data_IF_691716712366
#
_entry.id   IF_691716712366
#
_cell.length_a   1.000
_cell.length_b   1.000
_cell.length_c   1.000
_cell.angle_alpha   90.00
_cell.angle_beta   90.00
_cell.angle_gamma   90.00
#
_symmetry.space_group_name_H-M   'P 1'
#
loop_
_entity.id
_entity.type
_entity.pdbx_description
1 polymer ?
#
# COMPACT_ATOMS: atom_id res chain seq x y z
N UNK A 1 -33.08 -68.40 24.89
CA UNK A 1 -32.65 -67.96 23.92
C UNK A 1 -33.33 -66.83 23.80
N UNK A 2 -32.57 -65.40 24.07
CA UNK A 2 -32.92 -64.18 23.71
C UNK A 2 -32.53 -63.31 22.83
N UNK A 3 -32.61 -62.85 21.92
CA UNK A 3 -31.58 -61.96 20.94
C UNK A 3 -31.85 -60.31 21.54
N UNK A 4 -30.17 -59.79 21.67
CA UNK A 4 -30.57 -58.50 22.04
C UNK A 4 -30.28 -58.06 20.82
N UNK A 5 -30.93 -56.37 20.39
CA UNK A 5 -31.11 -56.05 19.61
C UNK A 5 -29.93 -55.00 19.79
N UNK A 6 -28.83 -54.28 19.39
CA UNK A 6 -28.32 -53.44 19.63
C UNK A 6 -28.76 -51.87 19.29
N UNK A 7 -29.34 -50.86 19.91
CA UNK A 7 -29.75 -49.53 19.73
C UNK A 7 -28.45 -48.71 19.18
N UNK A 8 -28.13 -48.31 18.14
CA UNK A 8 -27.69 -47.39 17.49
C UNK A 8 -27.56 -46.23 18.20
N UNK A 9 -26.43 -45.32 18.48
CA UNK A 9 -26.14 -44.24 19.12
C UNK A 9 -25.97 -43.08 17.80
N UNK A 10 -26.74 -42.69 17.43
CA UNK A 10 -26.49 -41.47 16.47
C UNK A 10 -26.00 -40.27 16.96
N UNK A 11 -24.91 -40.01 16.29
CA UNK A 11 -24.35 -38.49 16.96
C UNK A 11 -24.69 -37.21 16.51
N UNK A 12 -25.47 -36.54 17.17
CA UNK A 12 -25.78 -35.41 16.37
C UNK A 12 -24.66 -34.53 16.85
N UNK A 13 -24.28 -33.69 15.70
CA UNK A 13 -23.33 -33.07 15.46
C UNK A 13 -24.32 -31.61 15.80
N UNK A 14 -23.93 -31.50 17.58
CA UNK A 14 -24.31 -29.79 17.80
C UNK A 14 -22.94 -28.68 17.10
N UNK A 15 -23.60 -28.11 16.03
CA UNK A 15 -22.75 -26.82 15.41
C UNK A 15 -23.25 -25.90 16.97
N UNK A 16 -22.09 -25.51 17.30
CA UNK A 16 -21.77 -24.29 18.18
C UNK A 16 -22.72 -23.13 18.10
N UNK A 17 -22.73 -22.78 18.85
CA UNK A 17 -23.65 -21.74 17.91
C UNK A 17 -22.27 -20.47 17.83
N UNK A 18 -21.72 -20.19 16.90
CA UNK A 18 -20.53 -19.14 17.10
C UNK A 18 -21.92 -18.15 17.78
N UNK A 19 -21.33 -17.45 19.14
CA UNK A 19 -21.27 -16.00 19.91
C UNK A 19 -21.04 -15.03 19.01
N UNK A 20 -22.08 -14.47 18.54
CA UNK A 20 -22.32 -13.38 17.75
C UNK A 20 -21.06 -11.98 18.56
N UNK A 21 -19.91 -11.37 18.01
CA UNK A 21 -19.42 -10.22 18.72
C UNK A 21 -20.43 -9.43 19.47
N UNK A 22 -20.26 -8.82 20.74
CA UNK A 22 -21.68 -7.94 21.50
C UNK A 22 -21.15 -6.81 20.41
N UNK A 23 -22.30 -6.73 19.86
CA UNK A 23 -23.43 -5.26 18.89
C UNK A 23 -22.91 -4.43 20.07
N UNK A 24 -22.00 -3.28 20.07
CA UNK A 24 -22.35 -2.31 20.95
C UNK A 24 -23.02 -1.47 19.99
N UNK A 25 -23.94 -1.35 20.14
CA UNK A 25 -25.03 -0.51 19.32
C UNK A 25 -24.35 1.04 18.83
N UNK A 26 -24.20 0.89 17.66
CA UNK A 26 -24.23 2.80 16.96
C UNK A 26 -22.79 2.90 17.24
N UNK A 27 -21.41 2.28 17.94
CA UNK A 27 -20.56 2.78 17.95
C UNK A 27 -19.00 1.82 17.13
N UNK A 28 -19.09 1.84 15.94
CA UNK A 28 -18.00 1.26 14.64
C UNK A 28 -16.33 1.92 15.65
N UNK A 29 -15.40 0.93 15.95
CA UNK A 29 -14.49 1.37 16.81
C UNK A 29 -13.42 0.81 16.19
N UNK A 30 -12.75 2.09 14.98
CA UNK A 30 -11.12 2.02 14.08
C UNK A 30 -10.32 1.49 15.55
N UNK A 31 -9.50 0.30 15.23
CA UNK A 31 -8.25 0.39 16.40
C UNK A 31 -8.40 -0.45 16.86
N UNK A 32 -8.40 -1.90 17.05
CA UNK A 32 -8.21 -3.18 16.92
C UNK A 32 -7.35 -3.76 16.00
N UNK A 33 -6.10 -3.94 15.78
CA UNK A 33 -4.96 -4.52 15.09
C UNK A 33 -5.64 -6.19 15.61
N UNK A 34 -5.94 -6.68 14.25
CA UNK A 34 -5.91 -8.37 14.75
C UNK A 34 -4.82 -9.01 14.54
N UNK A 35 -4.16 -9.92 15.40
CA UNK A 35 -3.04 -10.33 14.96
C UNK A 35 -2.94 -10.63 13.43
N UNK A 36 -2.30 -10.70 12.33
CA UNK A 36 -1.84 -10.87 11.27
C UNK A 36 -2.48 -12.55 11.05
N UNK A 37 -3.28 -13.27 10.41
CA UNK A 37 -3.21 -14.19 9.86
C UNK A 37 -2.37 -14.93 8.60
N UNK A 38 -0.68 -14.40 9.12
CA UNK A 38 0.25 -14.87 8.19
C UNK A 38 0.41 -16.12 8.25
N UNK A 39 0.20 -16.67 9.65
CA UNK A 39 -0.11 -18.06 9.75
C UNK A 39 -0.91 -19.35 9.20
N UNK A 40 -1.80 -18.60 8.72
CA UNK A 40 -2.99 -19.43 7.59
C UNK A 40 -2.88 -20.13 6.31
N UNK A 41 -1.65 -20.13 6.25
CA UNK A 41 -0.78 -20.78 4.73
C UNK A 41 -0.31 -21.81 5.14
N UNK A 42 -1.43 -23.21 4.73
CA UNK A 42 -0.31 -24.35 4.92
C UNK A 42 1.40 -24.82 4.34
N UNK A 43 1.18 -23.82 3.25
CA UNK A 43 2.46 -24.50 2.30
C UNK A 43 3.47 -24.07 3.00
N UNK A 44 4.38 -23.45 4.32
CA UNK A 44 5.52 -23.30 4.82
C UNK A 44 5.25 -23.35 6.21
N UNK A 45 4.31 -24.39 7.12
CA UNK A 45 4.26 -24.81 8.14
C UNK A 45 3.43 -23.23 9.15
N UNK A 46 2.93 -23.25 9.74
CA UNK A 46 2.41 -22.11 10.47
C UNK A 46 3.79 -21.41 11.12
N UNK A 47 4.40 -20.31 10.88
CA UNK A 47 5.36 -19.38 11.78
C UNK A 47 4.93 -19.40 13.38
N UNK A 48 6.25 -19.52 13.92
CA UNK A 48 5.90 -19.47 14.87
C UNK A 48 5.55 -17.92 15.40
N UNK A 49 4.36 -17.35 16.05
CA UNK A 49 3.86 -15.94 16.23
C UNK A 49 4.99 -15.67 17.22
N UNK A 50 6.04 -14.76 16.70
CA UNK A 50 7.04 -14.08 17.43
C UNK A 50 6.26 -13.09 17.65
N UNK A 51 5.95 -12.77 18.56
CA UNK A 51 5.23 -11.11 19.48
C UNK A 51 6.56 -10.60 19.72
N UNK A 52 7.72 -10.64 19.73
CA UNK A 52 8.94 -9.66 20.18
C UNK A 52 9.61 -9.27 18.55
N UNK A 53 10.29 -7.92 18.71
CA UNK A 53 10.21 -7.23 17.79
C UNK A 53 12.04 -7.78 17.80
N UNK A 54 12.30 -8.23 16.08
CA UNK A 54 12.81 -8.53 15.57
C UNK A 54 14.72 -7.67 15.90
N UNK A 55 15.80 -7.72 15.38
CA UNK A 55 16.51 -6.87 15.75
C UNK A 55 16.43 -6.31 14.66
N UNK A 56 16.34 -4.59 14.12
CA UNK A 56 16.46 -4.44 12.71
C UNK A 56 18.09 -4.68 11.95
N UNK A 57 17.58 -4.78 10.41
CA UNK A 57 18.95 -4.69 10.23
C UNK A 57 19.59 -3.60 9.92
N UNK A 58 21.37 -4.05 9.39
CA UNK A 58 22.06 -2.38 9.78
C UNK A 58 21.72 -1.82 8.57
N UNK A 59 21.58 -0.30 8.73
CA UNK A 59 21.14 0.39 7.91
C UNK A 59 22.56 0.52 6.67
N UNK A 60 22.20 0.46 5.12
CA UNK A 60 23.12 0.93 3.75
C UNK A 60 23.68 1.72 4.12
N UNK A 61 23.14 3.02 4.68
CA UNK A 61 23.32 4.54 4.43
C UNK A 61 23.34 5.16 5.74
N UNK A 62 23.79 6.15 5.95
CA UNK A 62 24.09 7.36 6.71
C UNK A 62 22.38 7.67 7.27
N UNK A 63 22.41 8.14 9.05
CA UNK A 63 21.49 8.73 9.86
C UNK A 63 21.78 10.26 8.52
N UNK A 64 20.86 11.88 8.93
CA UNK A 64 19.00 10.56 8.59
C UNK A 64 17.96 10.07 7.84
N UNK A 65 19.41 8.90 7.04
CA UNK A 65 18.59 7.90 6.24
C UNK A 65 18.02 8.62 5.02
N UNK A 66 17.81 9.69 4.40
CA UNK A 66 17.70 10.31 3.30
C UNK A 66 17.87 9.76 1.64
N UNK A 67 16.97 10.03 1.25
CA UNK A 67 16.87 9.97 -0.30
C UNK A 67 16.24 10.76 -1.37
N UNK A 68 17.39 11.63 -2.07
CA UNK A 68 17.02 12.58 -2.73
C UNK A 68 16.40 11.82 -4.20
N UNK A 69 15.35 12.39 -4.39
CA UNK A 69 15.39 12.12 -6.11
C UNK A 69 15.81 12.54 -6.95
N UNK A 70 16.63 13.62 -6.88
CA UNK A 70 17.75 14.47 -7.70
C UNK A 70 18.79 12.93 -8.24
N UNK A 71 19.21 12.18 -7.04
CA UNK A 71 20.64 11.16 -7.02
C UNK A 71 19.61 9.77 -8.10
N UNK A 72 18.50 9.80 -8.72
CA UNK A 72 17.73 8.50 -8.69
C UNK A 72 17.20 8.92 -10.48
N UNK A 73 16.68 9.95 -10.40
CA UNK A 73 16.39 10.76 -12.11
C UNK A 73 17.07 11.26 -12.74
N UNK A 74 17.18 11.07 -13.78
CA UNK A 74 17.70 12.27 -14.70
C UNK A 74 17.61 14.01 -14.37
N UNK A 75 18.93 14.74 -14.14
CA UNK A 75 18.96 15.81 -13.99
C UNK A 75 17.68 16.59 -15.14
N UNK A 76 17.32 16.83 -16.38
CA UNK A 76 16.65 16.93 -17.12
C UNK A 76 15.32 16.61 -16.67
N UNK A 77 15.08 15.63 -16.08
CA UNK A 77 13.66 15.16 -15.63
C UNK A 77 13.46 15.73 -14.08
N UNK A 78 14.32 15.80 -13.40
CA UNK A 78 14.23 17.00 -11.89
C UNK A 78 13.66 18.10 -12.40
N UNK A 79 14.44 18.63 -13.17
CA UNK A 79 14.66 20.16 -13.76
C UNK A 79 12.88 20.14 -13.99
N UNK A 80 11.95 19.12 -14.79
CA UNK A 80 10.56 19.08 -15.42
C UNK A 80 10.05 19.44 -14.46
N UNK A 81 9.95 18.28 -13.01
CA UNK A 81 8.97 18.75 -12.16
C UNK A 81 9.68 19.92 -11.24
N UNK A 82 10.48 20.14 -11.79
CA UNK A 82 10.76 22.12 -10.35
C UNK A 82 10.20 22.88 -11.33
N UNK A 83 10.43 23.14 -12.34
CA UNK A 83 10.13 23.92 -13.43
C UNK A 83 8.33 23.87 -13.44
N UNK A 84 7.85 22.50 -13.63
CA UNK A 84 5.98 21.84 -13.77
C UNK A 84 5.45 22.78 -11.99
N UNK A 85 6.38 22.71 -10.94
CA UNK A 85 6.01 22.76 -9.88
C UNK A 85 4.83 21.50 -9.67
N UNK A 86 4.87 20.25 -10.19
CA UNK A 86 4.51 19.30 -10.04
C UNK A 86 4.96 17.91 -10.35
N UNK A 87 4.61 17.32 -9.09
CA UNK A 87 5.12 15.78 -9.23
C UNK A 87 3.77 14.36 -9.53
N UNK A 88 4.12 13.89 -9.93
CA UNK A 88 3.17 12.72 -10.29
C UNK A 88 3.66 11.56 -10.11
N UNK A 89 3.14 10.52 -9.20
CA UNK A 89 3.91 9.53 -8.91
C UNK A 89 2.55 8.27 -8.71
N UNK A 90 3.24 6.73 -9.30
CA UNK A 90 1.99 5.78 -8.66
C UNK A 90 1.93 5.35 -6.98
N UNK A 91 1.51 4.59 -6.80
CA UNK A 91 1.27 4.15 -5.09
C UNK A 91 0.40 2.75 -5.54
N UNK A 92 1.22 1.46 -4.86
CA UNK A 92 -0.02 0.36 -4.19
C UNK A 92 1.28 -0.22 -3.53
N UNK A 93 0.61 -1.03 -2.70
CA UNK A 93 0.75 -2.05 -2.14
C UNK A 93 0.40 -3.50 -2.23
N UNK A 94 0.95 -4.64 -1.43
CA UNK A 94 0.51 -5.97 -1.34
C UNK A 94 0.23 -6.74 -2.62
N UNK A 95 1.57 -6.53 -3.71
CA UNK A 95 1.27 -6.66 -4.64
C UNK A 95 1.89 -7.44 -5.56
N UNK A 96 2.80 -8.51 -4.37
CA UNK A 96 3.60 -10.02 -4.73
C UNK A 96 2.51 -10.83 -5.57
N UNK A 97 2.69 -11.62 -6.62
CA UNK A 97 1.75 -12.46 -7.55
C UNK A 97 1.86 -13.58 -7.25
N UNK A 98 1.48 -14.15 -6.17
CA UNK A 98 1.65 -15.55 -5.80
C UNK A 98 0.72 -16.30 -6.56
N UNK A 99 0.86 -17.53 -7.04
CA UNK A 99 -0.19 -18.57 -7.82
C UNK A 99 -0.04 -18.35 -9.56
N UNK A 100 -0.98 -17.45 -9.79
CA UNK A 100 -0.37 -17.38 -11.62
C UNK A 100 0.11 -16.26 -11.47
N UNK A 101 0.44 -15.24 -10.72
CA UNK A 101 0.58 -13.70 -10.96
C UNK A 101 -0.31 -12.64 -11.70
N UNK A 102 -0.99 -12.86 -12.71
CA UNK A 102 -2.34 -12.99 -13.21
C UNK A 102 -2.58 -10.92 -12.65
N UNK A 103 -3.02 -11.52 -11.88
CA UNK A 103 -3.40 -10.06 -11.15
C UNK A 103 -2.82 -8.72 -10.65
N UNK A 104 -1.44 -9.10 -10.40
CA UNK A 104 -0.22 -8.23 -10.26
C UNK A 104 0.43 -7.97 -12.02
N UNK A 105 0.37 -8.85 -12.71
CA UNK A 105 0.80 -8.15 -13.74
C UNK A 105 -0.68 -7.55 -14.81
N UNK A 106 -1.62 -7.64 -14.25
CA UNK A 106 -2.75 -6.45 -14.54
C UNK A 106 -2.98 -5.27 -14.34
N UNK A 107 -2.24 -5.02 -13.19
CA UNK A 107 -1.84 -3.86 -11.87
C UNK A 107 -0.65 -3.40 -12.85
N UNK A 108 0.49 -3.61 -12.90
CA UNK A 108 1.47 -3.72 -13.22
C UNK A 108 1.29 -2.80 -15.00
N UNK A 109 0.96 -3.86 -15.89
CA UNK A 109 0.50 -3.17 -17.26
C UNK A 109 -0.38 -1.62 -17.64
N UNK A 110 -1.66 -2.23 -16.15
CA UNK A 110 -2.43 -0.82 -15.71
C UNK A 110 -1.83 0.57 -15.69
N UNK A 111 -0.33 0.23 -14.81
CA UNK A 111 0.26 2.02 -14.58
C UNK A 111 0.91 2.10 -15.82
N UNK A 112 1.78 0.93 -16.62
CA UNK A 112 2.50 1.27 -17.59
C UNK A 112 1.43 1.56 -18.86
N UNK A 113 0.58 1.53 -18.88
CA UNK A 113 -0.64 2.00 -19.86
C UNK A 113 -1.06 3.71 -19.34
N UNK A 114 -0.26 4.18 -18.72
CA UNK A 114 -0.63 5.63 -17.62
C UNK A 114 0.52 6.52 -18.44
N UNK A 115 1.08 5.78 -19.06
CA UNK A 115 2.90 6.76 -19.02
C UNK A 115 2.55 7.15 -20.50
N UNK A 116 3.04 8.73 -20.88
CA UNK A 116 2.97 9.33 -22.01
C UNK A 116 4.21 9.69 -22.39
N UNK A 117 4.22 8.62 -23.59
CA UNK A 117 6.27 8.90 -24.15
C UNK A 117 6.01 10.38 -24.36
N UNK A 118 5.65 10.91 -24.54
CA UNK A 118 5.92 12.50 -25.63
C UNK A 118 6.08 13.43 -24.43
N UNK A 119 5.06 13.27 -22.92
CA UNK A 119 4.81 14.06 -22.28
C UNK A 119 6.40 14.26 -21.56
N UNK A 120 6.37 15.32 -20.80
CA UNK A 120 6.96 15.46 -19.78
C UNK A 120 7.32 15.25 -18.46
N UNK A 121 8.11 14.59 -17.40
CA UNK A 121 7.90 13.89 -16.30
C UNK A 121 7.15 14.39 -15.83
N UNK A 122 6.78 15.63 -15.38
CA UNK A 122 5.77 16.11 -14.43
C UNK A 122 3.91 16.13 -15.21
N UNK A 123 3.78 15.23 -16.23
CA UNK A 123 2.88 14.80 -16.09
C UNK A 123 2.42 13.37 -16.64
N UNK A 124 4.22 12.52 -15.96
CA UNK A 124 4.23 11.34 -16.43
C UNK A 124 4.34 10.83 -14.77
N UNK A 125 4.15 9.96 -14.32
CA UNK A 125 4.67 9.21 -12.78
C UNK A 125 5.70 9.20 -12.53
N UNK A 126 6.77 9.95 -12.06
CA UNK A 126 7.72 9.94 -11.59
C UNK A 126 8.54 8.85 -10.91
N UNK A 127 7.62 8.19 -10.28
CA UNK A 127 8.49 6.67 -9.70
C UNK A 127 7.04 5.96 -8.89
N UNK A 128 7.12 4.82 -8.80
CA UNK A 128 6.48 3.84 -7.76
C UNK A 128 6.43 3.96 -6.78
N UNK A 129 6.07 4.02 -5.49
CA UNK A 129 5.76 3.97 -4.40
C UNK A 129 5.09 2.51 -3.94
N UNK A 130 5.87 1.37 -3.34
CA UNK A 130 5.41 0.31 -3.06
C UNK A 130 5.22 0.44 -1.22
N UNK A 131 3.97 -0.03 -0.81
CA UNK A 131 3.27 0.40 0.50
C UNK A 131 3.64 -1.22 0.93
N UNK A 132 4.58 -1.70 0.77
CA UNK A 132 5.28 -3.08 1.45
C UNK A 132 4.08 -4.40 0.81
N UNK A 133 4.74 -5.67 1.43
CA UNK A 133 4.42 -6.79 1.04
C UNK A 133 5.00 -7.12 -0.57
N UNK A 134 5.94 -6.72 -0.80
CA UNK A 134 6.34 -6.35 -2.14
C UNK A 134 6.68 -8.03 -2.61
N UNK A 135 7.35 -9.11 -1.91
CA UNK A 135 7.36 -10.66 -1.93
C UNK A 135 6.18 -11.42 -1.07
N UNK A 136 5.47 -12.32 -1.90
CA UNK A 136 4.92 -13.38 -0.44
C UNK A 136 5.62 -14.74 -1.03
N UNK A 137 5.75 -15.54 0.45
CA UNK A 137 4.89 -15.37 1.57
C UNK A 137 5.97 -14.69 2.61
N UNK A 138 6.80 -14.74 2.12
CA UNK A 138 8.66 -14.27 3.60
C UNK A 138 9.30 -13.88 2.72
N UNK A 139 9.25 -12.73 2.08
CA UNK A 139 10.17 -12.27 1.23
C UNK A 139 11.33 -12.65 0.99
N UNK A 140 10.92 -14.04 0.14
CA UNK A 140 12.39 -14.55 -0.22
C UNK A 140 12.87 -14.35 -1.18
N UNK A 141 14.10 -13.91 -0.92
CA UNK A 141 15.32 -13.76 -2.38
C UNK A 141 14.72 -14.27 -3.64
N UNK A 142 14.62 -15.52 -3.74
CA UNK A 142 14.40 -16.61 -4.88
C UNK A 142 12.86 -16.29 -5.54
N UNK A 143 12.03 -15.40 -4.73
CA UNK A 143 10.57 -14.95 -5.45
C UNK A 143 11.26 -13.49 -6.07
N UNK A 144 12.06 -13.19 -5.84
CA UNK A 144 11.87 -11.66 -6.23
C UNK A 144 11.55 -11.84 -7.73
N UNK A 145 12.13 -12.37 -8.87
CA UNK A 145 12.18 -12.43 -10.11
C UNK A 145 11.03 -12.74 -10.09
N UNK A 146 10.14 -13.25 -9.74
CA UNK A 146 8.72 -13.98 -10.32
C UNK A 146 7.98 -12.91 -9.80
N UNK A 147 7.91 -12.20 -8.79
CA UNK A 147 6.28 -11.54 -7.99
C UNK A 147 7.41 -9.71 -7.63
N UNK A 148 8.43 -9.13 -8.51
CA UNK A 148 9.18 -8.31 -8.56
C UNK A 148 9.62 -7.79 -10.31
N UNK A 149 10.63 -8.66 -10.70
CA UNK A 149 11.69 -7.99 -11.53
C UNK A 149 10.77 -8.54 -12.74
N UNK A 150 10.10 -9.42 -12.84
CA UNK A 150 9.32 -9.62 -14.14
C UNK A 150 8.41 -8.80 -14.09
N UNK A 151 7.06 -8.94 -13.55
CA UNK A 151 5.58 -8.24 -13.77
C UNK A 151 5.77 -6.65 -13.75
N UNK A 152 7.20 -5.98 -13.34
CA UNK A 152 7.62 -4.79 -13.58
C UNK A 152 8.59 -4.16 -14.66
N UNK A 153 8.97 -5.09 -15.14
CA UNK A 153 10.33 -4.96 -16.62
C UNK A 153 10.17 -3.93 -17.22
N UNK A 154 8.88 -3.29 -17.63
CA UNK A 154 8.82 -2.63 -18.54
C UNK A 154 8.01 -1.13 -17.79
N UNK A 155 7.91 -1.28 -16.40
CA UNK A 155 7.85 -0.05 -16.11
C UNK A 155 8.89 0.75 -15.79
N UNK A 156 8.85 2.07 -16.54
CA UNK A 156 10.14 2.76 -17.32
C UNK A 156 10.19 4.02 -16.23
N UNK A 157 10.38 3.45 -14.55
CA UNK A 157 10.67 4.26 -13.56
C UNK A 157 11.32 4.18 -12.36
N UNK A 158 12.38 4.81 -11.19
CA UNK A 158 12.53 4.19 -9.81
C UNK A 158 11.30 3.57 -9.24
N UNK A 159 11.17 2.16 -8.74
CA UNK A 159 10.45 1.65 -7.58
C UNK A 159 10.76 1.96 -6.33
N UNK A 160 10.26 3.00 -5.62
CA UNK A 160 10.75 2.90 -3.66
C UNK A 160 9.66 1.95 -3.22
N UNK A 161 9.94 1.72 -2.02
CA UNK A 161 9.23 0.83 -0.74
C UNK A 161 9.93 0.95 0.34
N UNK A 162 8.79 0.51 0.96
CA UNK A 162 8.40 0.11 2.33
C UNK A 162 8.73 -1.56 2.60
N UNK A 163 8.89 -1.97 3.85
CA UNK A 163 8.54 -3.22 3.55
C UNK A 163 7.41 -3.75 4.25
N UNK A 164 6.86 -4.86 4.16
CA UNK A 164 5.61 -4.86 4.85
C UNK A 164 5.85 -6.64 5.71
N UNK A 165 5.01 -6.99 6.23
CA UNK A 165 5.19 -8.14 7.20
C UNK A 165 5.17 -9.42 6.79
N UNK A 166 4.64 -9.69 5.67
CA UNK A 166 5.45 -10.75 4.65
C UNK A 166 7.32 -10.42 3.79
N UNK A 167 7.55 -9.36 3.70
CA UNK A 167 8.52 -8.85 3.53
C UNK A 167 9.79 -9.44 4.84
N UNK A 168 9.03 -9.40 6.00
CA UNK A 168 9.91 -9.17 7.36
C UNK A 168 9.95 -10.52 7.69
N UNK A 169 9.06 -11.28 7.54
CA UNK A 169 9.12 -12.53 7.91
C UNK A 169 10.37 -13.70 7.43
N UNK A 170 10.90 -14.60 7.89
CA UNK A 170 11.67 -15.69 7.44
C UNK A 170 11.29 -16.89 7.84
N UNK A 171 11.95 -17.65 6.71
CA UNK A 171 12.01 -19.07 7.35
C UNK A 171 13.06 -19.05 8.22
N UNK A 172 13.09 -20.54 8.76
CA UNK A 172 14.04 -21.01 9.96
C UNK A 172 15.29 -20.75 9.34
N UNK A 173 16.29 -20.11 9.86
CA UNK A 173 17.51 -20.17 9.15
C UNK A 173 17.97 -19.19 8.55
N UNK A 174 16.66 -18.51 8.11
CA UNK A 174 16.75 -17.47 7.10
C UNK A 174 17.12 -15.69 7.54
N UNK A 175 17.79 -15.04 7.01
CA UNK A 175 17.69 -13.71 7.64
C UNK A 175 16.68 -12.97 7.74
N UNK A 176 15.82 -12.23 8.39
CA UNK A 176 14.46 -11.64 8.00
C UNK A 176 14.66 -10.10 6.91
N UNK A 177 14.00 -9.91 5.80
CA UNK A 177 14.38 -9.00 5.31
C UNK A 177 15.51 -9.07 4.39
N UNK A 178 16.00 -10.17 4.15
CA UNK A 178 17.47 -10.64 3.34
C UNK A 178 16.70 -9.63 1.63
N UNK A 179 15.53 -10.58 1.17
CA UNK A 179 14.75 -9.87 -0.26
C UNK A 179 14.98 -8.36 0.13
N UNK A 180 14.45 -8.13 1.08
CA UNK A 180 14.38 -6.12 0.45
C UNK A 180 15.23 -5.81 0.70
N UNK A 181 16.52 -5.86 1.45
CA UNK A 181 17.36 -5.48 1.86
C UNK A 181 18.36 -5.31 0.46
N UNK A 182 18.24 -6.76 -0.13
CA UNK A 182 19.52 -6.74 -1.19
C UNK A 182 18.54 -5.81 -2.74
N UNK A 183 17.20 -5.87 -2.85
CA UNK A 183 16.84 -5.41 -4.18
C UNK A 183 16.11 -3.79 -3.86
N UNK A 184 16.10 -3.19 -2.71
CA UNK A 184 15.57 -2.31 -2.17
C UNK A 184 16.65 -1.19 -1.69
N UNK A 185 17.68 -2.16 -0.96
CA UNK A 185 18.64 -1.34 0.19
C UNK A 185 20.31 -0.98 -0.39
N UNK A 186 20.19 -1.76 -1.73
CA UNK A 186 21.97 -1.66 -2.12
C UNK A 186 22.76 -0.46 -2.13
N UNK A 187 23.97 -0.87 -1.81
CA UNK A 187 24.33 0.35 -1.67
C UNK A 187 24.98 1.30 -3.06
N UNK A 188 24.71 0.52 -4.32
CA UNK A 188 24.58 1.00 -5.39
C UNK A 188 23.70 0.71 -6.42
N UNK A 189 23.06 0.67 -7.29
CA UNK A 189 22.51 0.36 -8.18
C UNK A 189 23.01 -0.51 -9.47
N UNK A 190 22.95 -1.92 -8.73
CA UNK A 190 23.22 -2.69 -9.21
C UNK A 190 22.07 -3.84 -9.88
N UNK A 191 22.40 -4.57 -10.77
CA UNK A 191 21.42 -5.90 -11.07
C UNK A 191 22.19 -6.97 -10.25
N UNK A 192 21.02 -7.34 -9.33
CA UNK A 192 21.31 -8.29 -8.47
C UNK A 192 21.05 -9.87 -9.04
N UNK A 193 21.35 -10.82 -8.67
CA UNK A 193 21.36 -12.26 -9.88
C UNK A 193 19.92 -12.58 -9.59
N UNK A 194 19.04 -12.37 -8.32
CA UNK A 194 17.49 -12.61 -8.48
C UNK A 194 16.78 -11.69 -9.69
N UNK A 195 17.25 -10.81 -10.39
CA UNK A 195 16.69 -10.01 -11.63
C UNK A 195 17.08 -11.15 -12.70
N UNK A 196 17.52 -11.40 -13.15
CA UNK A 196 18.31 -12.65 -14.12
C UNK A 196 17.81 -11.83 -15.49
N UNK A 197 16.84 -11.74 -15.98
CA UNK A 197 16.99 -11.23 -17.56
C UNK A 197 15.98 -10.10 -17.38
N UNK A 198 15.96 -9.20 -16.81
CA UNK A 198 15.24 -8.25 -16.39
C UNK A 198 15.93 -7.09 -16.38
N UNK A 199 16.00 -6.17 -17.15
CA UNK A 199 17.05 -4.87 -16.89
C UNK A 199 17.23 -4.00 -15.94
N UNK A 200 16.05 -4.17 -14.89
CA UNK A 200 16.27 -3.44 -13.47
C UNK A 200 17.35 -3.70 -12.81
N UNK A 201 17.53 -2.46 -11.78
CA UNK A 201 18.64 -2.75 -10.94
C UNK A 201 18.17 -2.13 -9.38
N UNK A 202 18.75 -3.17 -8.87
CA UNK A 202 17.93 -2.56 -7.36
C UNK A 202 18.20 -0.88 -6.85
N UNK A 203 17.38 -1.09 -5.60
CA UNK A 203 17.51 0.72 -5.45
C UNK A 203 18.35 1.23 -4.24
N UNK A 204 18.53 1.63 -3.99
CA UNK A 204 19.36 2.41 -3.19
C UNK A 204 19.07 3.33 -1.81
N UNK A 205 18.03 2.94 -1.57
CA UNK A 205 17.31 3.30 -0.21
C UNK A 205 18.05 3.06 1.23
N UNK A 206 18.34 3.91 1.97
CA UNK A 206 19.23 3.93 2.88
C UNK A 206 19.06 2.74 4.12
N UNK A 207 17.81 2.82 4.69
CA UNK A 207 17.51 1.71 5.67
C UNK A 207 16.31 1.22 5.04
N UNK A 208 15.55 0.46 5.93
CA UNK A 208 14.21 -0.19 5.40
C UNK A 208 13.15 0.91 6.82
N UNK A 209 13.78 2.17 7.23
CA UNK A 209 12.73 3.08 7.22
C UNK A 209 13.53 4.64 6.70
N UNK A 210 12.88 5.25 6.21
CA UNK A 210 13.38 6.33 5.84
C UNK A 210 12.98 7.61 4.98
N UNK A 211 13.74 8.56 4.19
CA UNK A 211 12.96 9.68 4.07
C UNK A 211 13.60 9.65 2.42
N UNK A 212 12.04 9.87 1.47
CA UNK A 212 12.37 10.57 -0.03
C UNK A 212 12.25 11.52 -0.36
N UNK A 213 13.18 12.71 -0.18
CA UNK A 213 13.24 14.18 -0.82
C UNK A 213 12.86 14.27 -2.10
N UNK A 214 11.80 14.90 -2.58
CA UNK A 214 11.49 15.65 -3.88
C UNK A 214 11.19 17.26 -3.25
N UNK A 215 11.20 17.37 -4.82
CA UNK A 215 11.04 19.06 -4.74
C UNK A 215 9.69 19.74 -4.53
N UNK A 216 8.62 18.76 -4.14
CA UNK A 216 7.33 18.81 -3.91
C UNK A 216 6.31 17.83 -2.89
N UNK A 217 7.00 17.07 -2.16
CA UNK A 217 7.20 16.83 -1.33
C UNK A 217 8.23 15.99 -0.25
N UNK A 218 7.50 15.17 0.78
CA UNK A 218 9.20 14.73 1.65
C UNK A 218 7.80 13.58 1.79
N UNK A 219 8.22 12.02 1.71
CA UNK A 219 7.73 10.90 2.03
C UNK A 219 8.59 9.79 3.24
N UNK A 220 7.96 10.42 4.48
CA UNK A 220 8.79 9.54 5.46
C UNK A 220 7.95 8.25 5.16
N UNK A 221 8.95 7.24 5.10
CA UNK A 221 8.40 5.79 4.77
C UNK A 221 8.63 4.99 6.91
N UNK A 222 7.60 4.32 7.37
CA UNK A 222 8.03 3.81 8.34
C UNK A 222 7.95 1.86 7.91
N UNK A 223 9.17 1.23 8.60
CA UNK A 223 8.50 -0.03 8.75
C UNK A 223 7.75 -0.69 10.04
N UNK A 224 6.52 -0.77 9.49
CA UNK A 224 5.41 -0.60 10.67
C UNK A 224 5.18 -2.12 10.90
N UNK A 225 6.33 -2.75 11.05
CA UNK A 225 6.15 -4.41 11.00
C UNK A 225 6.28 -4.95 11.94
N UNK A 226 6.15 -5.85 12.61
CA UNK A 226 6.72 -6.44 13.58
C UNK A 226 6.66 -6.35 15.65
N UNK A 227 5.24 -6.86 15.95
CA UNK A 227 4.89 -8.09 15.75
C UNK A 227 4.01 -7.61 15.02
N UNK A 228 3.19 -8.65 14.20
CA UNK A 228 1.41 -8.82 13.34
C UNK A 228 0.52 -8.02 14.75
N UNK A 229 0.29 -6.50 13.51
CA UNK A 229 -0.44 -5.48 14.01
C UNK A 229 -0.46 -3.98 13.77
N UNK A 230 0.84 -4.19 13.37
CA UNK A 230 1.36 -2.82 12.74
C UNK A 230 2.68 -2.02 14.14
N UNK A 231 3.49 -2.35 14.36
CA UNK A 231 4.79 -1.70 15.28
C UNK A 231 5.85 -0.81 15.09
N UNK A 232 6.25 0.03 15.25
CA UNK A 232 7.78 0.42 15.09
C UNK A 232 8.15 0.58 16.93
N UNK A 233 9.52 0.42 16.70
CA UNK A 233 10.60 0.10 17.34
C UNK A 233 10.78 1.70 18.17
N UNK A 234 11.54 1.56 19.79
CA UNK A 234 12.00 2.91 19.92
C UNK A 234 12.67 3.72 19.21
N UNK A 235 13.79 3.37 18.97
CA UNK A 235 14.95 4.17 17.68
C UNK A 235 14.07 4.73 17.06
N UNK A 236 12.87 3.61 16.04
CA UNK A 236 12.76 4.28 15.02
C UNK A 236 12.07 5.57 14.94
N UNK A 237 11.01 5.37 16.39
CA UNK A 237 10.24 6.10 16.63
C UNK A 237 10.86 7.60 17.11
N UNK A 238 11.88 7.65 17.73
CA UNK A 238 13.18 8.89 17.70
C UNK A 238 13.45 9.09 16.49
N UNK A 239 13.54 8.39 15.33
CA UNK A 239 14.09 9.09 14.53
C UNK A 239 12.88 10.01 13.79
N UNK A 240 11.97 9.33 13.51
CA UNK A 240 10.35 9.59 13.03
C UNK A 240 10.42 11.10 13.66
N UNK A 241 10.80 11.29 15.18
CA UNK A 241 10.51 12.69 15.76
C UNK A 241 11.58 13.82 15.25
N UNK A 242 12.94 13.31 14.99
CA UNK A 242 14.10 14.11 14.62
C UNK A 242 13.54 14.01 13.25
N UNK A 243 13.06 13.44 12.08
CA UNK A 243 12.64 13.70 10.69
C UNK A 243 11.18 14.77 10.77
N UNK A 244 9.98 14.49 11.66
CA UNK A 244 9.11 15.49 11.26
C UNK A 244 9.81 16.79 11.72
N UNK A 245 10.46 17.21 12.73
CA UNK A 245 11.40 18.38 13.25
C UNK A 245 11.83 19.00 12.15
N UNK A 246 12.74 18.43 11.29
CA UNK A 246 14.25 18.92 10.46
C UNK A 246 13.44 19.01 9.13
N UNK A 247 12.16 18.57 8.70
CA UNK A 247 11.60 18.28 7.08
C UNK A 247 11.39 19.56 6.90
N UNK A 248 11.37 20.63 5.68
CA UNK A 248 10.35 21.58 5.03
C UNK A 248 9.02 21.75 5.58
N UNK A 249 8.22 22.59 5.78
CA UNK A 249 7.32 22.76 5.88
C UNK A 249 6.41 23.50 4.50
N UNK A 250 7.17 23.93 3.48
CA UNK A 250 6.90 24.17 2.17
C UNK A 250 6.22 23.05 1.40
N UNK A 251 6.46 22.05 1.33
CA UNK A 251 6.35 21.06 1.34
C UNK A 251 5.33 19.74 2.03
N UNK A 252 4.49 18.96 1.32
CA UNK A 252 3.17 18.30 2.00
C UNK A 252 4.60 17.13 2.78
N UNK A 253 4.10 17.15 3.97
CA UNK A 253 4.65 15.45 4.39
C UNK A 253 3.45 14.67 4.75
N UNK A 254 3.98 13.31 3.47
CA UNK A 254 3.53 12.77 3.27
C UNK A 254 4.05 10.91 4.25
N UNK A 255 2.86 10.71 5.15
CA UNK A 255 4.03 9.07 5.42
C UNK A 255 3.59 7.83 5.36
N UNK A 256 4.15 7.67 4.95
CA UNK A 256 4.23 5.77 3.66
C UNK A 256 4.07 4.59 5.13
N UNK A 257 3.35 3.83 5.13
CA UNK A 257 3.63 2.63 6.14
C UNK A 257 2.84 1.36 5.98
N UNK A 258 3.21 0.05 6.12
CA UNK A 258 2.48 -0.97 5.36
C UNK A 258 1.07 -0.89 6.27
N UNK A 259 1.30 -1.29 7.47
CA UNK A 259 0.11 -1.73 8.50
C UNK A 259 -0.86 0.02 8.84
N UNK A 260 -2.16 -0.09 7.98
CA UNK A 260 -3.06 1.11 8.17
C UNK A 260 -2.98 1.65 9.86
N UNK A 261 -3.47 2.68 9.94
CA UNK A 261 -3.88 3.13 11.22
C UNK A 261 -5.42 3.10 11.22
N UNK A 262 -6.32 3.24 10.22
CA UNK A 262 -7.67 3.16 10.29
C UNK A 262 -7.87 1.93 8.86
N UNK A 263 -8.90 0.87 9.84
CA UNK A 263 -9.59 0.20 8.41
C UNK A 263 -11.19 -0.06 8.79
N UNK A 264 -11.62 -0.25 7.49
CA UNK A 264 -13.04 -0.55 7.75
C UNK A 264 -12.96 -2.23 6.85
N UNK A 265 -12.00 -2.96 7.06
CA UNK A 265 -12.24 -4.22 6.61
C UNK A 265 -12.45 -5.53 7.25
N UNK A 266 -12.81 -6.22 7.08
CA UNK A 266 -14.02 -7.20 7.91
C UNK A 266 -12.41 -8.67 8.23
N UNK A 267 -11.40 -8.68 8.01
CA UNK A 267 -10.14 -9.25 7.79
C UNK A 267 -8.85 -8.59 9.24
N UNK A 268 -8.75 -7.21 9.00
CA UNK A 268 -7.48 -6.26 9.35
C UNK A 268 -8.13 -4.79 9.67
N UNK A 269 -7.99 -5.23 10.52
CA UNK A 269 -8.58 -3.80 11.62
C UNK A 269 -7.30 -2.42 11.60
N UNK A 270 -7.61 -1.19 11.39
CA UNK A 270 -6.37 -0.55 11.62
C UNK A 270 -5.85 -0.99 13.15
N UNK A 271 -4.19 -0.47 13.24
CA UNK A 271 -3.54 -0.49 14.05
C UNK A 271 -3.47 1.21 15.20
N UNK A 272 -4.51 0.25 16.28
CA UNK A 272 -3.60 1.37 17.48
C UNK A 272 -2.84 1.72 18.16
N UNK A 273 -1.93 0.58 18.44
CA UNK A 273 -0.58 1.28 18.60
C UNK A 273 0.22 2.27 17.47
N UNK A 274 0.32 1.90 16.36
CA UNK A 274 0.63 2.77 15.28
C UNK A 274 -0.09 4.06 15.53
N UNK A 275 -1.35 4.13 15.31
CA UNK A 275 -1.82 5.43 15.62
C UNK A 275 -1.27 6.68 17.11
N UNK A 276 -1.22 5.65 18.21
CA UNK A 276 -0.62 6.22 19.70
C UNK A 276 0.58 6.52 19.11
N UNK A 277 1.79 6.08 18.66
CA UNK A 277 3.06 6.51 18.46
C UNK A 277 2.77 7.68 17.52
N UNK A 278 2.76 7.59 15.94
CA UNK A 278 2.15 8.88 15.36
C UNK A 278 1.98 9.91 15.97
N UNK A 279 0.73 9.60 16.46
CA UNK A 279 0.10 11.33 17.06
C UNK A 279 0.80 11.39 18.66
N UNK A 280 1.96 10.71 19.30
CA UNK A 280 2.48 11.40 20.26
C UNK A 280 3.56 12.01 19.69
N UNK A 281 4.22 11.20 18.79
CA UNK A 281 5.84 12.11 18.06
C UNK A 281 5.68 13.39 17.81
N UNK A 282 4.21 13.23 16.41
CA UNK A 282 3.78 14.50 15.88
C UNK A 282 3.02 15.55 16.82
N UNK A 283 2.72 15.46 17.86
CA UNK A 283 2.47 16.21 19.17
C UNK A 283 3.45 17.24 19.67
N UNK A 284 4.70 15.86 20.30
CA UNK A 284 5.50 16.32 21.02
C UNK A 284 6.58 17.64 20.61
N UNK A 285 6.37 17.13 18.95
CA UNK A 285 7.26 18.23 18.00
C UNK A 285 6.58 19.01 17.05
N UNK A 286 5.20 19.38 17.11
CA UNK A 286 4.28 19.95 16.67
C UNK A 286 4.43 19.83 15.58
N UNK A 287 4.54 18.96 14.31
CA UNK A 287 4.27 18.61 13.15
C UNK A 287 3.64 17.17 12.61
N UNK A 288 2.34 17.43 12.57
CA UNK A 288 1.47 16.16 12.07
C UNK A 288 1.43 16.31 10.67
N UNK A 289 1.37 14.73 10.06
CA UNK A 289 1.66 14.30 8.42
C UNK A 289 0.08 15.12 7.71
N UNK A 290 0.48 15.55 6.36
CA UNK A 290 -0.66 16.03 5.52
C UNK A 290 -1.40 14.85 4.92
N UNK A 291 -0.67 13.57 5.12
CA UNK A 291 -1.45 12.83 4.38
C UNK A 291 -1.02 11.31 4.86
N UNK A 292 -1.81 10.04 4.97
CA UNK A 292 -1.00 8.98 4.99
C UNK A 292 -1.31 7.68 4.09
N UNK A 293 -0.59 7.37 4.10
CA UNK A 293 -0.85 6.05 3.02
C UNK A 293 0.04 4.29 3.27
N UNK A 294 -1.09 3.40 3.32
CA UNK A 294 -0.62 2.31 3.88
C UNK A 294 -1.31 0.98 2.88
N UNK A 295 -0.75 -0.31 2.82
CA UNK A 295 -0.94 -1.33 2.32
C UNK A 295 -1.88 -2.20 3.41
N UNK A 296 -1.25 -3.48 3.35
CA UNK A 296 -1.25 -4.63 4.63
C UNK A 296 -3.32 -5.00 4.27
N UNK A 297 -3.71 -4.06 3.97
CA UNK A 297 -5.75 -4.78 3.71
C UNK A 297 -5.35 -4.97 1.90
N UNK A 298 -5.74 -5.69 1.58
CA UNK A 298 -6.05 -5.72 0.23
C UNK A 298 -7.34 -5.68 -0.35
N UNK A 299 -7.64 -4.16 -0.24
CA UNK A 299 -8.39 -3.18 -0.83
C UNK A 299 -8.19 -2.14 -1.03
N UNK A 300 -9.56 -1.26 -1.49
CA UNK A 300 -8.37 0.35 -1.67
C UNK A 300 -9.89 0.95 -0.51
N UNK A 301 -9.16 1.61 0.32
CA UNK A 301 -10.32 2.61 1.25
C UNK A 301 -10.01 3.73 1.04
N UNK A 302 -10.51 5.13 1.26
CA UNK A 302 -10.12 6.23 1.50
C UNK A 302 -10.78 6.80 2.84
N UNK A 303 -10.37 7.16 3.50
CA UNK A 303 -10.63 7.54 5.12
C UNK A 303 -10.14 8.87 5.16
N UNK A 304 -11.43 9.35 5.88
CA UNK A 304 -10.88 11.05 6.60
C UNK A 304 -11.10 11.13 8.18
N UNK A 305 -9.64 11.14 8.69
CA UNK A 305 -9.79 11.85 9.96
C UNK A 305 -10.23 13.55 10.21
N UNK A 306 -11.38 14.00 10.80
CA UNK A 306 -11.81 14.98 11.44
C UNK A 306 -11.63 15.33 12.34
N UNK A 307 -10.27 16.55 12.41
CA UNK A 307 -9.93 17.29 13.70
C UNK A 307 -10.96 18.36 14.31
N UNK A 308 -10.62 18.22 15.71
CA UNK A 308 -11.63 19.43 16.11
C UNK A 308 -11.64 20.80 15.78
N UNK A 309 -10.79 21.33 15.37
CA UNK A 309 -10.22 22.43 14.70
C UNK A 309 -10.95 22.77 13.63
N UNK A 310 -11.51 21.37 12.08
CA UNK A 310 -12.05 21.57 11.81
C UNK A 310 -11.54 21.38 10.48
N UNK A 311 -9.97 20.60 10.61
CA UNK A 311 -9.21 20.68 9.31
C UNK A 311 -9.23 19.03 9.24
N UNK A 312 -9.06 18.44 8.61
CA UNK A 312 -9.23 17.21 8.01
C UNK A 312 -7.25 16.51 7.79
N UNK A 313 -7.45 15.16 7.66
CA UNK A 313 -6.22 14.14 7.49
C UNK A 313 -6.74 12.88 7.01
N UNK A 314 -6.16 12.78 5.30
CA UNK A 314 -6.66 11.87 4.83
C UNK A 314 -5.54 10.54 4.72
N UNK A 315 -6.28 9.50 5.23
CA UNK A 315 -5.19 8.19 5.26
C UNK A 315 -6.29 7.07 4.29
N UNK A 316 -5.17 6.83 3.21
CA UNK A 316 -5.57 5.98 2.29
C UNK A 316 -4.81 4.56 2.45
N UNK A 317 -5.44 3.77 1.86
CA UNK A 317 -5.22 2.15 1.76
C UNK A 317 -5.04 2.07 0.48
N UNK A 318 -3.98 1.30 -0.10
CA UNK A 318 -4.42 0.93 -1.21
C UNK A 318 -3.33 -0.40 -1.45
N UNK A 319 -4.09 -1.63 -0.91
CA UNK A 319 -3.95 -2.68 -0.74
C UNK A 319 -3.60 -4.10 -2.08
N UNK A 320 -4.37 -3.41 -2.86
CA UNK A 320 -5.02 -4.27 -4.19
C UNK A 320 -4.14 -4.44 -5.00
N UNK A 321 -3.32 -4.34 -4.77
CA UNK A 321 -1.72 -4.28 -5.94
C UNK A 321 -1.72 -5.60 -6.66
N UNK A 322 -2.13 -6.70 -6.28
CA UNK A 322 -2.20 -7.80 -7.04
C UNK A 322 -1.86 -9.22 -6.14
N UNK A 323 -1.70 -9.35 -4.75
CA UNK A 323 -2.02 -10.23 -4.23
C UNK A 323 -3.21 -10.83 -4.65
N UNK A 324 -3.53 -11.83 -4.77
CA UNK A 324 -4.84 -12.57 -5.49
C UNK A 324 -5.89 -12.58 -4.39
N UNK A 325 -5.82 -12.37 -3.06
CA UNK A 325 -6.90 -12.78 -2.32
C UNK A 325 -6.96 -11.30 -1.80
N UNK A 326 -8.43 -10.64 -2.39
CA UNK A 326 -9.21 -9.63 -2.15
C UNK A 326 -9.77 -9.76 -1.29
N UNK A 327 -9.83 -8.19 0.39
CA UNK A 327 -10.69 -8.24 1.50
C UNK A 327 -11.59 -7.49 1.39
N UNK A 328 -13.04 -8.29 2.27
CA UNK A 328 -14.24 -7.31 1.93
C UNK A 328 -14.15 -6.54 2.70
N UNK A 329 -15.59 -6.05 2.72
CA UNK A 329 -15.01 -5.15 3.59
C UNK A 329 -16.28 -5.22 5.09
N UNK A 330 -16.21 -4.44 6.30
CA UNK A 330 -17.32 -5.14 7.32
C UNK A 330 -18.16 -5.05 6.75
N UNK A 331 -19.16 -5.41 7.52
CA UNK A 331 -21.09 -5.29 7.45
C UNK A 331 -20.92 -4.27 8.77
N UNK A 332 -21.86 -3.41 8.49
CA UNK A 332 -22.84 -2.54 9.64
C UNK A 332 -23.97 -3.35 10.02
N UNK A 333 -24.58 -3.46 10.77
CA UNK A 333 -25.63 -3.84 11.58
C UNK A 333 -26.37 -5.23 10.46
N UNK A 334 -25.53 -5.86 9.78
CA UNK A 334 -25.44 -7.01 8.80
C UNK A 334 -25.13 -6.51 7.52
N UNK A 335 -25.63 -5.18 7.44
CA UNK A 335 -25.70 -4.63 5.79
C UNK A 335 -24.55 -4.59 5.71
N UNK A 336 -24.46 -4.60 3.72
CA UNK A 336 -22.45 -4.09 3.31
C UNK A 336 -22.82 -2.19 3.23
N UNK A 337 -21.44 -1.48 3.71
CA UNK A 337 -21.62 -0.17 3.75
C UNK A 337 -22.11 0.53 2.59
N UNK A 338 -22.11 1.46 2.30
CA UNK A 338 -22.29 2.07 1.59
C UNK A 338 -21.72 3.65 1.66
N UNK A 339 -21.18 4.09 1.48
CA UNK A 339 -19.98 5.60 1.58
C UNK A 339 -20.99 6.40 1.26
N UNK A 340 -20.53 7.68 1.79
CA UNK A 340 -20.24 7.94 2.99
C UNK A 340 -20.31 7.37 4.08
N UNK A 341 -19.64 6.26 5.21
CA UNK A 341 -19.97 6.10 6.62
C UNK A 341 -19.25 6.92 7.80
N UNK A 342 -19.58 7.17 8.44
CA UNK A 342 -18.75 7.88 9.99
C UNK A 342 -19.04 6.72 10.93
N UNK A 343 -17.74 6.60 11.20
CA UNK A 343 -17.58 6.04 12.73
C UNK A 343 -16.67 6.72 13.56
N UNK A 344 -16.27 6.39 14.82
CA UNK A 344 -16.04 6.79 15.90
C UNK A 344 -14.63 5.95 16.23
N UNK A 345 -13.53 6.79 16.50
CA UNK A 345 -12.53 5.85 17.21
C UNK A 345 -12.25 6.02 18.47
N UNK A 346 -11.10 5.37 19.20
CA UNK A 346 -11.06 5.23 20.49
C UNK A 346 -11.31 6.11 21.34
N UNK A 347 -10.73 7.56 21.03
CA UNK A 347 -10.69 8.81 21.58
C UNK A 347 -11.81 9.37 21.52
N UNK A 348 -13.21 9.04 20.54
CA UNK A 348 -14.54 9.57 20.11
C UNK A 348 -14.20 10.58 18.77
N UNK A 349 -13.27 10.41 18.25
CA UNK A 349 -12.81 11.59 16.93
C UNK A 349 -13.69 10.89 15.97
N UNK A 350 -14.56 11.48 15.13
CA UNK A 350 -15.24 10.99 14.20
C UNK A 350 -13.92 10.85 12.99
N UNK A 351 -14.31 9.58 11.91
CA UNK A 351 -13.69 8.94 10.79
C UNK A 351 -14.59 8.62 9.84
N UNK A 352 -14.31 8.91 8.90
CA UNK A 352 -15.38 8.98 7.60
C UNK A 352 -14.65 8.16 6.27
N UNK A 353 -15.24 6.73 6.24
CA UNK A 353 -15.07 6.24 4.88
C UNK A 353 -15.91 6.71 4.01
N UNK A 354 -14.79 7.86 3.10
CA UNK A 354 -15.28 8.33 2.14
C UNK A 354 -15.81 6.94 0.76
N UNK A 355 -14.67 6.32 0.59
CA UNK A 355 -14.84 5.33 -0.79
C UNK A 355 -14.22 4.23 -0.34
N UNK A 356 -14.38 2.69 -0.51
CA UNK A 356 -13.62 1.83 -1.10
C UNK A 356 -13.79 1.42 -2.31
N UNK A 357 -12.74 0.03 -2.59
CA UNK A 357 -13.02 -0.67 -3.55
C UNK A 357 -12.31 -2.10 -2.87
N UNK A 358 -13.44 -3.20 -2.93
CA UNK A 358 -12.95 -4.77 -2.48
C UNK A 358 -13.15 -6.29 -3.18
N UNK A 359 -13.15 -5.74 -4.48
CA UNK A 359 -13.62 -6.44 -5.65
C UNK A 359 -12.82 -6.63 -6.96
N UNK A 360 -11.87 -4.96 -7.03
CA UNK A 360 -11.23 -5.17 -8.08
C UNK A 360 -9.51 -5.00 -7.55
N UNK A 361 -8.83 -5.34 -8.28
CA UNK A 361 -7.51 -5.01 -8.09
C UNK A 361 -6.89 -3.40 -9.05
N UNK A 362 -5.77 -2.55 -7.74
CA UNK A 362 -5.65 -1.53 -9.07
C UNK A 362 -4.67 -0.65 -8.06
N UNK A 363 -4.28 0.65 -8.55
CA UNK A 363 -3.64 1.27 -7.99
C UNK A 363 -3.86 2.83 -7.83
N UNK A 364 -3.31 3.43 -7.44
CA UNK A 364 -3.26 5.14 -7.18
C UNK A 364 -2.75 5.84 -8.12
N UNK A 365 -2.68 7.07 -8.78
CA UNK A 365 -2.09 7.79 -9.42
C UNK A 365 -2.35 8.99 -8.48
N UNK A 366 -0.72 9.78 -8.05
CA UNK A 366 -1.34 10.71 -7.34
C UNK A 366 -0.66 11.67 -8.08
N UNK A 367 -0.64 13.43 -7.51
CA UNK A 367 -0.38 14.18 -8.16
C UNK A 367 -0.16 15.14 -7.08
N UNK A 368 1.12 15.82 -6.79
CA UNK A 368 1.21 16.96 -6.05
C UNK A 368 1.54 18.21 -6.44
N UNK A 369 1.22 18.92 -5.74
CA UNK A 369 1.49 20.72 -6.46
C UNK A 369 1.69 21.61 -5.56
N UNK A 370 1.80 22.84 -5.39
CA UNK A 370 2.66 23.48 -4.08
C UNK A 370 1.21 23.80 -3.00
N UNK A 371 0.17 24.00 -3.58
CA UNK A 371 -1.20 23.72 -2.75
C UNK A 371 -1.83 22.46 -3.29
N UNK A 372 -2.22 21.64 -3.75
CA UNK A 372 -2.70 20.78 -3.86
C UNK A 372 -2.14 19.13 -3.88
N UNK A 373 -2.69 18.20 -3.00
CA UNK A 373 -2.28 17.29 -3.45
C UNK A 373 -4.26 16.03 -4.26
N UNK A 374 -3.75 15.56 -5.63
CA UNK A 374 -4.66 14.75 -6.25
C UNK A 374 -4.58 13.90 -6.47
N UNK A 375 -5.69 12.85 -6.03
CA UNK A 375 -5.38 11.18 -6.10
C UNK A 375 -6.63 10.91 -6.91
N UNK A 376 -6.45 9.63 -7.59
CA UNK A 376 -7.10 8.56 -8.54
C UNK A 376 -7.49 7.23 -8.21
N UNK A 377 -7.90 6.99 -8.21
CA UNK A 377 -7.96 5.46 -7.99
C UNK A 377 -8.40 4.98 -9.21
N UNK A 378 -7.75 3.69 -9.53
CA UNK A 378 -7.55 3.23 -10.74
C UNK A 378 -8.26 1.81 -10.48
N UNK A 379 -9.21 1.35 -10.96
CA UNK A 379 -8.87 -0.63 -11.05
C UNK A 379 -8.72 -1.03 -12.55
N UNK A 380 -8.27 -2.07 -12.15
CA UNK A 380 -8.00 -2.84 -13.63
C UNK A 380 -8.72 -3.53 -14.14
N UNK A 381 -9.24 -4.77 -15.21
CA UNK A 381 -10.32 -5.93 -15.52
C UNK A 381 -9.12 -6.90 -14.50
N UNK A 382 -10.40 -7.46 -14.35
CA UNK A 382 -10.07 -9.04 -13.77
C UNK A 382 -9.97 -9.68 -14.53
N UNK A 383 -9.28 -11.15 -14.00
CA UNK A 383 -8.81 -11.75 -15.23
C UNK A 383 -9.55 -12.47 -16.01
N UNK A 384 -10.79 -12.39 -15.75
CA UNK A 384 -12.18 -12.26 -16.59
C UNK A 384 -12.93 -11.65 -17.60
N UNK A 385 -12.55 -11.00 -17.68
CA UNK A 385 -12.75 -9.61 -17.90
C UNK A 385 -12.09 -9.27 -19.17
N UNK A 386 -13.05 -8.38 -20.53
CA UNK A 386 -12.13 -8.03 -21.23
C UNK A 386 -10.82 -7.31 -21.16
N UNK A 387 -9.83 -7.39 -21.59
CA UNK A 387 -8.42 -5.98 -21.35
C UNK A 387 -8.88 -5.09 -22.07
N UNK A 388 -9.85 -4.81 -23.15
CA UNK A 388 -10.47 -3.59 -24.18
C UNK A 388 -11.13 -2.83 -22.90
N UNK A 389 -11.88 -2.96 -21.45
CA UNK A 389 -11.79 -2.34 -20.58
C UNK A 389 -11.35 -1.77 -20.23
N UNK A 390 -10.32 -1.48 -20.22
CA UNK A 390 -8.87 -0.26 -19.83
C UNK A 390 -9.09 -0.38 -18.09
N UNK A 391 -8.37 0.41 -17.98
CA UNK A 391 -8.38 1.33 -16.10
C UNK A 391 -9.53 1.79 -16.21
N UNK A 392 -10.30 1.88 -14.92
CA UNK A 392 -11.53 2.53 -14.37
C UNK A 392 -11.41 3.24 -13.39
N UNK A 393 -11.82 4.59 -13.25
CA UNK A 393 -11.50 5.61 -12.47
C UNK A 393 -12.58 5.26 -11.24
N UNK A 394 -12.59 4.81 -10.02
CA UNK A 394 -12.83 4.72 -9.02
C UNK A 394 -13.10 5.69 -7.84
N UNK A 395 -12.14 6.39 -7.89
CA UNK A 395 -12.43 7.39 -7.14
C UNK A 395 -11.15 8.81 -7.42
N UNK A 396 -11.75 9.59 -7.10
CA UNK A 396 -11.08 11.40 -7.25
C UNK A 396 -11.29 11.77 -6.01
N UNK A 397 -10.19 12.77 -5.76
CA UNK A 397 -10.10 12.95 -4.63
C UNK A 397 -9.07 14.65 -4.92
N UNK A 398 -9.26 16.01 -4.62
CA UNK A 398 -9.07 16.54 -4.44
C UNK A 398 -8.25 17.42 -2.99
N UNK A 399 -7.33 17.55 -2.17
CA UNK A 399 -7.05 18.10 -1.12
C UNK A 399 -6.30 19.11 -0.68
N UNK A 400 -6.39 20.26 -0.26
CA UNK A 400 -5.78 21.36 -0.45
C UNK A 400 -5.12 21.12 1.34
N UNK A 401 -3.30 20.60 0.82
CA UNK A 401 -2.85 20.50 2.01
C UNK A 401 -2.44 21.56 3.00
N UNK A 402 -2.51 22.92 2.31
CA UNK A 402 -2.27 24.07 3.06
C UNK A 402 -3.87 24.58 4.11
N UNK A 403 -4.71 23.96 3.58
CA UNK A 403 -6.13 24.46 4.11
C UNK A 403 -6.28 22.96 5.01
N UNK A 404 -5.74 22.12 4.72
CA UNK A 404 -6.18 20.91 5.57
C UNK A 404 -7.93 20.67 5.45
N UNK A 405 -8.28 20.98 4.18
CA UNK A 405 -9.22 20.13 3.37
C UNK A 405 -9.61 19.42 2.05
N UNK A 406 -10.66 18.74 2.11
CA UNK A 406 -10.48 18.44 0.88
C UNK A 406 -11.47 19.69 0.16
N UNK A 407 -11.19 19.52 -1.16
CA UNK A 407 -12.25 20.61 -2.03
C UNK A 407 -13.38 19.75 -2.43
N UNK A 408 -14.49 20.12 -2.04
CA UNK A 408 -15.61 19.69 -2.48
C UNK A 408 -15.97 19.66 -3.99
N UNK A 409 -16.00 18.14 -4.18
CA UNK A 409 -15.63 17.64 -5.78
C UNK A 409 -16.72 16.84 -6.17
N UNK A 410 -17.54 16.70 -7.12
CA UNK A 410 -18.16 15.73 -7.62
C UNK A 410 -17.68 15.20 -8.83
N UNK A 411 -17.69 13.50 -8.07
CA UNK A 411 -16.81 13.13 -9.09
C UNK A 411 -17.15 13.33 -10.57
N UNK A 412 -15.59 13.68 -11.26
CA UNK A 412 -15.80 13.93 -12.75
C UNK A 412 -16.52 12.57 -12.99
N UNK A 413 -17.79 12.81 -13.97
CA UNK A 413 -18.06 11.57 -14.60
C UNK A 413 -17.11 10.98 -15.53
N UNK A 414 -17.17 9.52 -15.16
CA UNK A 414 -16.04 8.23 -15.66
C UNK A 414 -15.93 9.14 -17.10
N UNK A 415 -14.69 9.72 -17.46
CA UNK A 415 -13.87 9.94 -19.01
C UNK A 415 -14.36 8.82 -19.58
N UNK A 416 -15.06 7.67 -20.90
CA UNK A 416 -14.81 6.50 -21.01
C UNK A 416 -13.35 6.81 -21.53
N UNK A 417 -12.15 5.51 -21.57
CA UNK A 417 -10.83 5.30 -21.56
C UNK A 417 -11.23 5.63 -22.93
N UNK A 418 -10.76 6.68 -23.13
CA UNK A 418 -10.16 6.56 -25.29
C UNK A 418 -9.62 5.42 -25.33
N UNK A 419 -10.37 4.54 -26.01
CA UNK A 419 -10.07 3.36 -27.33
C UNK A 419 -8.92 3.59 -27.38
N UNK A 420 -7.92 2.88 -27.06
CA UNK A 420 -6.28 3.22 -27.73
C UNK A 420 -6.99 2.10 -28.90
N UNK A 421 -7.76 2.58 -29.97
CA UNK A 421 -7.56 1.76 -31.65
C UNK A 421 -6.12 1.73 -31.72
N UNK A 422 -5.81 0.91 -31.47
CA UNK A 422 -4.29 -0.10 -32.06
C UNK A 422 -4.31 -0.05 -33.55
N UNK A 423 -4.26 1.00 -34.30
CA UNK A 423 -4.06 0.66 -34.92
C UNK A 423 -2.92 -0.16 -35.67
N UNK A 424 -3.64 -1.24 -35.77
CA UNK A 424 -2.53 -2.72 -36.80
C UNK A 424 -2.85 -2.30 -37.95
N UNK A 425 -1.86 -1.94 -38.68
CA UNK A 425 -1.42 -1.67 -40.13
C UNK A 425 -1.08 -2.76 -40.36
N UNK A 426 -2.64 -3.53 -40.64
CA UNK A 426 -2.60 -4.71 -41.95
C UNK A 426 -0.99 -4.52 -42.70
N UNK A 427 0.05 -5.65 -42.70
CA UNK A 427 1.04 -5.54 -43.82
C UNK A 427 0.09 -6.57 -44.62
N UNK A 428 0.07 -5.57 -45.59
CA UNK A 428 -0.65 -6.76 -47.62
C UNK A 428 0.45 -8.22 -47.57
N UNK A 429 -0.03 -8.98 -47.68
CA UNK A 429 0.98 -10.13 -48.14
C UNK A 429 0.90 -9.73 -49.29
N UNK A 430 2.48 -9.64 -50.07
CA UNK A 430 2.70 -9.56 -51.75
C UNK A 430 2.45 -11.58 -51.83
N UNK A 431 1.46 -11.57 -52.52
CA UNK A 431 1.16 -12.91 -53.61
C UNK A 431 2.82 -12.84 -54.10
N UNK A 432 3.59 -14.04 -53.90
CA UNK A 432 4.47 -14.65 -54.43
C UNK A 432 3.80 -16.03 -55.69
#
# INVERSE_FOLDING_TARGET
MAKKTGKGRGRKNGERPVKAAPQDAGIHVFGRARPSQAGAYPIHGEPERDTKFRPLPSPTGAPPFHLDLRSVISPSDYQALVTAKKLTFHVNGDMGGIKNGMDQQLVARGMEADFKPKAPLSDNPAFLYILGDCVYYNGEVKEYYSQFYEPYEFFPRPIFAVPGNHDGESLPGEEPLEGFLRNFCAKSPLKMPEAQDSNRTAMTQPNVYWTLLTPLANFVGLYSNVPAGGEITAPQSEWLGKELKSLSKDVPLIVTLHHPIYSADDHHSGSTRMKKVLESVAEKVGRHPDMLLAGHVHNYQRITKHVKDGTQVPYIVVGAGGYYNLHHMMKVDGENMIPPVTFKDKEGDPVTLDRFSADHHGFMRMEITGKLIVGRYYTVPRQHEPYTKGNQLLDYFEFDWRAKRYIPNTLPTPVPSAVLTAHVRGRKAKKL
#
